data_IF_609817527340
#
_entry.id   IF_609817527340
#
_cell.length_a   1.000
_cell.length_b   1.000
_cell.length_c   1.000
_cell.angle_alpha   90.00
_cell.angle_beta   90.00
_cell.angle_gamma   90.00
#
_symmetry.space_group_name_H-M   'P 1'
#
loop_
_entity.id
_entity.type
_entity.pdbx_description
1 polymer ?
#
# COMPACT_ATOMS: atom_id res chain seq x y z
N UNK A 1 -21.19 19.03 11.46
CA UNK A 1 -19.50 19.79 10.23
C UNK A 1 -19.56 19.41 8.83
N UNK A 2 -18.60 19.99 8.27
CA UNK A 2 -18.79 19.66 7.03
C UNK A 2 -17.99 18.51 6.72
N UNK A 3 -17.93 18.17 5.45
CA UNK A 3 -17.29 16.66 4.79
C UNK A 3 -16.14 16.49 4.55
N UNK A 4 -15.22 18.21 4.31
CA UNK A 4 -13.93 18.30 4.70
C UNK A 4 -13.58 17.89 5.99
N UNK A 5 -14.50 18.65 6.99
CA UNK A 5 -13.64 18.58 8.26
C UNK A 5 -14.05 16.99 8.95
N UNK A 6 -14.66 16.63 8.40
CA UNK A 6 -15.07 14.97 8.62
C UNK A 6 -13.78 14.21 8.01
N UNK A 7 -13.25 14.54 6.73
CA UNK A 7 -12.29 13.60 6.26
C UNK A 7 -10.81 13.82 6.77
N UNK A 8 -10.69 15.16 7.78
CA UNK A 8 -9.46 15.61 8.34
C UNK A 8 -9.96 14.63 9.87
N UNK A 9 -11.07 14.95 10.77
CA UNK A 9 -11.15 13.79 11.84
C UNK A 9 -10.68 12.46 11.60
N UNK A 10 -11.47 12.10 10.44
CA UNK A 10 -10.73 10.52 10.46
C UNK A 10 -9.86 10.21 10.07
N UNK A 11 -8.68 11.30 8.84
CA UNK A 11 -7.34 10.79 8.82
C UNK A 11 -6.51 10.94 10.48
N UNK A 12 -7.09 11.61 11.27
CA UNK A 12 -6.14 11.82 12.41
C UNK A 12 -6.29 10.89 13.11
N UNK A 13 -7.75 10.88 13.20
CA UNK A 13 -8.32 8.96 14.28
C UNK A 13 -7.64 7.78 13.54
N UNK A 14 -7.46 7.64 12.64
CA UNK A 14 -6.50 6.92 12.14
C UNK A 14 -5.42 6.36 12.18
N UNK A 15 -4.86 7.55 12.62
CA UNK A 15 -3.17 7.99 12.91
C UNK A 15 -2.55 8.09 11.93
N UNK A 16 -3.19 8.49 10.53
CA UNK A 16 -2.05 9.17 9.70
C UNK A 16 -2.55 10.93 9.45
N UNK A 17 -1.46 11.10 10.62
CA UNK A 17 -1.51 12.57 10.81
C UNK A 17 -0.49 13.21 9.82
N UNK A 18 0.00 12.90 8.44
CA UNK A 18 0.91 13.69 7.28
C UNK A 18 -0.19 13.38 5.72
N UNK A 19 -0.47 14.17 5.22
CA UNK A 19 -1.32 14.59 4.19
C UNK A 19 -0.04 14.95 2.83
N UNK A 20 0.24 14.29 1.66
CA UNK A 20 0.63 14.83 0.96
C UNK A 20 0.40 14.69 -0.20
N UNK A 21 0.62 16.34 -0.92
CA UNK A 21 -0.94 16.67 -1.91
C UNK A 21 0.27 17.25 -2.53
N UNK A 22 -0.33 18.06 -4.18
CA UNK A 22 -0.50 19.21 -4.86
C UNK A 22 -1.55 20.09 -4.54
N UNK A 23 -1.44 21.45 -4.70
CA UNK A 23 -2.78 22.52 -4.57
C UNK A 23 -3.21 21.96 -5.70
N UNK A 24 -4.50 21.97 -5.48
CA UNK A 24 -5.67 21.93 -7.18
C UNK A 24 -7.08 22.68 -6.36
N UNK A 25 -7.76 23.18 -7.56
CA UNK A 25 -9.12 23.66 -6.81
C UNK A 25 -10.12 22.63 -6.36
N UNK A 26 -10.70 21.01 -7.04
CA UNK A 26 -11.22 20.00 -6.02
C UNK A 26 -11.11 19.78 -5.19
N UNK A 27 -9.42 19.95 -4.20
CA UNK A 27 -9.30 19.34 -2.78
C UNK A 27 -9.31 20.67 -1.77
N UNK A 28 -9.50 22.09 -2.41
CA UNK A 28 -9.36 23.21 -1.45
C UNK A 28 -10.12 23.00 -0.59
N UNK A 29 -11.32 22.58 -0.11
CA UNK A 29 -12.19 22.86 1.51
C UNK A 29 -11.04 21.31 2.19
N UNK A 30 -10.66 20.37 1.78
CA UNK A 30 -10.05 19.41 2.27
C UNK A 30 -8.87 19.89 2.62
N UNK A 31 -8.23 20.30 2.26
CA UNK A 31 -6.87 21.02 2.43
C UNK A 31 -6.79 21.88 3.62
N UNK A 32 -7.98 22.97 3.36
CA UNK A 32 -8.30 24.14 4.69
C UNK A 32 -8.63 23.26 5.73
N UNK A 33 -9.35 22.50 5.73
CA UNK A 33 -10.03 21.48 7.15
C UNK A 33 -8.78 21.09 7.83
N UNK A 34 -8.20 20.54 7.07
CA UNK A 34 -6.51 19.48 7.57
C UNK A 34 -5.75 20.63 7.96
N UNK A 35 -5.53 22.00 7.68
CA UNK A 35 -4.61 22.84 7.78
C UNK A 35 -5.22 23.26 9.06
N UNK A 36 -6.01 23.42 9.37
CA UNK A 36 -6.73 24.00 10.66
C UNK A 36 -7.37 22.66 12.00
N UNK A 37 -6.99 21.24 11.68
CA UNK A 37 -7.29 20.30 12.41
C UNK A 37 -5.95 20.06 13.30
N UNK A 38 -5.88 19.91 14.26
CA UNK A 38 -4.51 20.07 15.54
C UNK A 38 -3.74 18.88 15.18
N UNK A 39 -2.76 18.61 15.36
CA UNK A 39 -1.84 17.79 14.72
C UNK A 39 -1.80 17.10 13.50
N UNK A 40 -2.90 17.59 12.43
CA UNK A 40 -2.52 17.09 10.75
C UNK A 40 -1.42 17.91 10.52
N UNK A 41 -0.13 17.45 9.38
CA UNK A 41 0.23 18.13 8.88
C UNK A 41 0.03 17.98 6.96
N UNK A 42 -0.32 18.75 6.56
CA UNK A 42 0.19 18.78 4.73
C UNK A 42 1.28 19.57 4.48
N UNK A 43 1.69 18.20 3.69
CA UNK A 43 3.08 18.22 2.70
C UNK A 43 3.01 18.54 1.61
N UNK A 44 2.81 19.75 1.09
CA UNK A 44 3.37 20.00 -0.62
C UNK A 44 3.80 19.60 -1.22
N UNK A 45 4.02 19.11 -2.63
CA UNK A 45 4.90 18.86 -3.54
C UNK A 45 4.55 19.88 -4.85
N UNK A 46 5.68 19.33 -5.35
CA UNK A 46 5.66 19.62 -7.11
C UNK A 46 5.40 18.98 -8.13
N UNK A 47 4.49 17.45 -7.89
CA UNK A 47 4.49 16.65 -8.68
C UNK A 47 3.83 15.61 -7.84
N UNK A 48 2.25 15.47 -8.19
CA UNK A 48 1.77 14.20 -7.87
C UNK A 48 1.86 12.75 -7.43
N UNK A 49 2.57 12.46 -8.55
CA UNK A 49 3.37 11.12 -8.73
C UNK A 49 5.07 11.09 -7.36
N UNK A 50 5.11 12.24 -7.07
CA UNK A 50 6.55 12.07 -5.76
C UNK A 50 5.42 12.59 -4.71
N UNK A 51 4.20 12.83 -4.63
CA UNK A 51 3.35 12.49 -3.20
C UNK A 51 3.25 11.59 -3.13
N UNK A 52 2.65 10.26 -3.85
CA UNK A 52 1.88 9.23 -3.65
C UNK A 52 3.57 8.26 -3.67
N UNK A 53 4.54 8.80 -3.85
CA UNK A 53 5.95 7.79 -3.49
C UNK A 53 6.32 7.98 -2.44
N UNK A 54 6.43 9.32 -2.16
CA UNK A 54 5.90 9.67 -0.62
C UNK A 54 5.29 8.81 0.31
N UNK A 55 3.83 8.87 0.27
CA UNK A 55 2.72 8.13 0.90
C UNK A 55 3.32 6.53 0.76
N UNK A 56 3.53 6.11 0.03
CA UNK A 56 4.20 4.87 -0.44
C UNK A 56 5.49 4.86 0.96
N UNK A 57 6.60 5.71 1.04
CA UNK A 57 7.53 5.41 1.84
C UNK A 57 7.17 5.30 3.76
N UNK A 58 6.03 6.36 3.83
CA UNK A 58 5.59 6.32 5.18
C UNK A 58 5.42 4.62 5.77
N UNK A 59 4.78 4.13 5.04
CA UNK A 59 4.65 2.26 5.14
C UNK A 59 6.08 1.62 5.83
N UNK A 60 7.29 2.00 4.35
CA UNK A 60 8.00 1.34 4.44
C UNK A 60 9.17 1.46 5.28
N UNK A 61 8.77 3.04 5.95
CA UNK A 61 9.59 3.41 6.61
C UNK A 61 9.29 3.47 8.68
N UNK A 62 7.80 3.55 9.03
CA UNK A 62 7.65 3.52 10.37
C UNK A 62 5.93 2.78 10.15
N UNK A 63 5.70 2.07 9.09
CA UNK A 63 4.41 0.98 8.96
C UNK A 63 2.78 1.69 9.06
N UNK A 64 3.22 3.23 9.52
CA UNK A 64 2.23 3.86 9.58
C UNK A 64 0.94 3.86 7.51
N UNK A 65 -0.51 4.23 7.67
CA UNK A 65 -0.83 4.41 6.61
C UNK A 65 -0.67 5.64 5.60
N UNK A 66 0.39 6.02 4.43
CA UNK A 66 0.45 6.81 4.19
C UNK A 66 -1.09 7.48 3.46
N UNK A 67 -0.74 8.91 3.52
CA UNK A 67 -2.25 9.26 2.58
C UNK A 67 -1.64 10.55 1.47
N UNK A 68 -2.78 10.68 0.55
CA UNK A 68 -2.36 11.60 -0.40
C UNK A 68 -3.83 12.07 -1.19
N UNK A 69 -3.45 13.61 -1.16
CA UNK A 69 -4.51 13.98 -1.95
C UNK A 69 -4.07 14.66 -3.28
N UNK A 70 -5.20 14.72 -3.89
CA UNK A 70 -4.82 15.56 -5.62
C UNK A 70 -6.54 15.61 -6.23
N UNK A 71 -6.23 17.14 -6.59
CA UNK A 71 -7.49 17.69 -6.98
C UNK A 71 -7.47 16.90 -8.57
N UNK A 72 -8.80 16.73 -8.83
CA UNK A 72 -9.80 16.30 -10.33
C UNK A 72 -8.94 16.11 -11.40
N UNK A 73 -8.84 15.56 -12.43
CA UNK A 73 -8.15 15.71 -13.84
C UNK A 73 -6.32 15.12 -13.61
N UNK A 74 -5.93 15.84 -14.28
CA UNK A 74 -4.03 15.86 -14.58
C UNK A 74 -3.91 15.55 -12.99
N UNK A 75 -4.32 16.26 -11.97
CA UNK A 75 -3.92 15.81 -10.63
C UNK A 75 -4.00 14.44 -10.18
N UNK A 76 -4.83 13.84 -10.28
CA UNK A 76 -5.24 12.59 -9.87
C UNK A 76 -5.08 11.65 -10.50
N UNK A 77 -4.71 11.62 -12.30
CA UNK A 77 -3.78 10.99 -12.99
C UNK A 77 -2.59 10.39 -12.77
N UNK A 78 -1.77 11.95 -11.97
CA UNK A 78 -0.54 11.78 -11.89
C UNK A 78 -0.11 10.83 -10.48
N UNK A 79 -1.40 10.92 -9.54
CA UNK A 79 -1.04 9.85 -8.68
C UNK A 79 -0.51 8.11 -9.36
N UNK A 80 -1.26 7.83 -10.30
CA UNK A 80 -1.35 6.94 -10.76
C UNK A 80 0.06 5.83 -10.99
N UNK A 81 0.87 6.54 -11.38
CA UNK A 81 2.72 5.80 -11.02
C UNK A 81 2.68 5.02 -9.43
N UNK A 82 3.06 6.42 -8.88
CA UNK A 82 3.12 6.07 -7.42
C UNK A 82 1.96 4.79 -6.83
N UNK A 83 0.75 4.93 -7.44
CA UNK A 83 0.10 3.81 -6.97
C UNK A 83 0.00 2.48 -7.26
N UNK A 84 0.61 2.35 -8.64
CA UNK A 84 0.99 1.28 -9.00
C UNK A 84 2.23 0.65 -8.45
N UNK A 85 3.16 2.02 -7.87
CA UNK A 85 4.31 1.44 -7.29
C UNK A 85 3.81 0.17 -5.91
N UNK A 86 3.23 1.20 -5.19
CA UNK A 86 2.45 0.63 -4.07
C UNK A 86 1.55 -1.08 -4.26
N UNK A 87 1.01 -0.96 -5.35
CA UNK A 87 0.21 -2.46 -5.70
C UNK A 87 0.98 -3.12 -5.92
N UNK A 88 2.16 -3.18 -6.89
CA UNK A 88 2.70 -4.44 -7.46
C UNK A 88 3.71 -4.46 -5.79
N UNK A 89 3.83 -3.36 -5.34
CA UNK A 89 4.78 -4.17 -4.28
C UNK A 89 4.46 -3.89 -2.47
N UNK A 90 2.47 -4.08 -2.60
CA UNK A 90 1.80 -5.00 -1.69
C UNK A 90 1.70 -3.63 -0.56
N UNK A 91 1.60 -2.31 -0.71
CA UNK A 91 1.96 -1.49 0.17
C UNK A 91 0.83 -0.75 -0.24
N UNK A 92 0.22 -1.05 1.95
CA UNK A 92 -0.69 0.20 1.89
C UNK A 92 -0.92 1.51 1.76
N UNK A 93 -1.69 2.14 1.10
CA UNK A 93 -1.92 3.54 1.12
C UNK A 93 -3.41 3.69 0.42
N UNK A 94 -3.95 5.38 1.29
CA UNK A 94 -4.57 6.00 0.69
C UNK A 94 -5.15 7.40 0.17
N UNK A 95 -5.51 7.17 -1.29
CA UNK A 95 -5.40 8.00 -2.34
C UNK A 95 -6.63 8.61 -1.92
N UNK A 96 -6.36 10.11 -1.98
CA UNK A 96 -7.90 10.58 -1.70
C UNK A 96 -7.77 11.64 -2.95
N UNK A 97 -8.91 11.61 -3.67
CA UNK A 97 -9.39 12.91 -4.56
C UNK A 97 -10.26 13.82 -4.94
N UNK A 98 -9.75 14.78 -5.56
CA UNK A 98 -11.34 15.77 -5.33
C UNK A 98 -12.05 15.52 -7.08
N UNK A 99 -13.36 15.71 -7.05
CA UNK A 99 -13.89 15.80 -7.94
C UNK A 99 -14.92 16.95 -8.44
N UNK A 100 -15.17 17.40 -9.45
CA UNK A 100 -16.08 17.98 -9.89
C UNK A 100 -17.68 17.90 -9.22
N UNK A 101 -18.51 18.53 -9.01
CA UNK A 101 -20.08 18.45 -8.14
C UNK A 101 -20.82 17.45 -9.00
N UNK A 102 -21.24 16.30 -8.18
CA UNK A 102 -22.25 15.18 -8.42
C UNK A 102 -23.17 15.65 -9.66
N UNK A 103 -23.66 16.65 -9.66
CA UNK A 103 -24.73 16.90 -10.59
C UNK A 103 -23.50 17.16 -11.89
N UNK A 104 -22.60 17.88 -12.20
CA UNK A 104 -21.46 17.54 -13.53
C UNK A 104 -21.11 15.89 -13.79
N UNK A 105 -21.02 15.33 -12.57
CA UNK A 105 -20.61 14.02 -13.36
C UNK A 105 -21.57 13.31 -13.79
N UNK A 106 -22.98 13.82 -13.52
CA UNK A 106 -24.11 13.01 -13.95
C UNK A 106 -24.45 13.21 -15.31
N UNK A 107 -24.39 14.60 -15.84
CA UNK A 107 -24.43 14.92 -16.98
C UNK A 107 -22.99 14.40 -18.26
N UNK A 108 -22.17 14.20 -17.88
CA UNK A 108 -21.17 13.61 -18.37
C UNK A 108 -21.13 11.84 -18.26
N UNK A 109 -22.02 11.33 -17.44
CA UNK A 109 -22.94 9.86 -17.65
C UNK A 109 -24.04 9.62 -18.49
N UNK A 110 -24.58 10.56 -19.04
CA UNK A 110 -25.46 10.83 -19.79
C UNK A 110 -25.49 11.42 -21.09
N UNK A 111 -24.34 11.77 -21.41
CA UNK A 111 -23.72 12.70 -22.85
C UNK A 111 -22.96 12.16 -23.46
N UNK A 112 -22.86 11.95 -24.73
CA UNK A 112 -21.59 11.92 -25.72
C UNK A 112 -20.24 12.81 -25.88
N UNK A 113 -20.49 13.48 -24.24
CA UNK A 113 -19.11 14.41 -24.29
C UNK A 113 -17.61 13.46 -23.45
N UNK A 114 -16.74 14.50 -23.78
CA UNK A 114 -15.30 14.00 -23.05
C UNK A 114 -15.17 14.80 -21.74
N UNK A 115 -16.01 15.59 -21.60
CA UNK A 115 -15.99 16.46 -20.40
C UNK A 115 -16.87 17.09 -20.20
N UNK A 116 -17.51 16.94 -19.29
CA UNK A 116 -19.26 18.10 -18.80
C UNK A 116 -18.49 19.18 -17.50
N UNK A 117 -17.41 18.81 -16.86
CA UNK A 117 -16.84 19.39 -15.34
C UNK A 117 -15.47 19.64 -15.49
N UNK A 118 -15.43 21.12 -15.34
CA UNK A 118 -13.37 21.62 -15.31
C UNK A 118 -12.73 20.58 -14.32
N UNK A 119 -12.04 19.70 -15.82
CA UNK A 119 -11.07 18.70 -15.55
C UNK A 119 -11.61 17.48 -15.15
N UNK A 120 -12.50 17.12 -15.14
CA UNK A 120 -14.00 15.94 -15.15
C UNK A 120 -12.77 15.15 -16.06
N UNK A 121 -12.60 13.81 -14.80
CA UNK A 121 -11.88 12.39 -15.17
C UNK A 121 -12.42 11.21 -14.59
N UNK A 122 -12.95 9.87 -15.04
CA UNK A 122 -13.17 8.61 -13.94
C UNK A 122 -11.56 8.12 -13.73
N UNK A 123 -11.46 9.11 -12.62
CA UNK A 123 -10.26 8.19 -11.91
C UNK A 123 -10.26 7.12 -11.75
N UNK A 124 -11.64 6.71 -10.97
CA UNK A 124 -11.99 5.34 -10.75
C UNK A 124 -11.59 4.14 -11.21
N UNK A 125 -12.23 4.18 -12.58
CA UNK A 125 -11.90 3.50 -13.32
C UNK A 125 -10.50 3.12 -13.95
N UNK A 126 -9.91 4.22 -14.17
CA UNK A 126 -8.33 4.61 -14.03
C UNK A 126 -7.92 3.37 -13.51
N UNK A 127 -8.16 3.76 -12.05
CA UNK A 127 -7.05 3.56 -10.62
C UNK A 127 -7.69 2.02 -10.58
N UNK A 128 -8.54 1.38 -10.98
CA UNK A 128 -9.28 -0.36 -10.56
C UNK A 128 -8.12 -0.95 -11.30
N UNK A 129 -7.37 -0.90 -12.05
CA UNK A 129 -6.48 -2.21 -12.15
C UNK A 129 -4.58 -2.34 -11.74
N UNK A 130 -4.58 -1.02 -10.68
CA UNK A 130 -3.28 -1.05 -10.21
C UNK A 130 -3.74 -0.32 -8.34
N UNK A 131 -5.15 -0.81 -7.45
CA UNK A 131 -5.99 -0.28 -6.56
C UNK A 131 -6.50 -1.85 -6.18
N UNK A 132 -6.32 -1.76 -4.75
CA UNK A 132 -7.22 -2.94 -4.55
C UNK A 132 -8.89 -2.77 -4.10
N UNK A 133 -8.83 -1.13 -3.81
CA UNK A 133 -10.26 -0.45 -3.48
C UNK A 133 -10.08 0.66 -4.40
N UNK A 134 -11.74 1.29 -5.27
CA UNK A 134 -11.41 2.24 -5.96
C UNK A 134 -12.96 3.08 -5.92
N UNK A 135 -13.66 4.09 -5.47
CA UNK A 135 -14.79 4.42 -5.54
C UNK A 135 -14.88 6.24 -5.42
N UNK A 136 -16.16 6.16 -6.09
CA UNK A 136 -16.83 7.39 -6.05
C UNK A 136 -17.55 7.74 -5.41
N UNK A 137 -17.86 8.60 -4.20
CA UNK A 137 -18.84 8.79 -3.50
C UNK A 137 -19.70 9.77 -3.97
N UNK A 138 -21.04 9.58 -3.45
CA UNK A 138 -22.55 11.04 -4.27
C UNK A 138 -22.95 11.25 -3.18
N UNK A 139 -22.69 11.03 -2.04
CA UNK A 139 -23.44 11.32 -0.59
C UNK A 139 -22.63 11.10 0.61
N UNK A 140 -22.64 11.78 1.60
CA UNK A 140 -22.14 11.73 2.85
C UNK A 140 -22.01 10.60 3.84
N UNK A 141 -22.99 9.99 3.74
CA UNK A 141 -23.28 8.57 3.83
C UNK A 141 -22.29 7.53 3.15
N UNK A 142 -22.43 7.82 2.12
CA UNK A 142 -21.58 6.90 1.37
C UNK A 142 -19.86 7.38 1.57
N UNK A 143 -19.72 8.59 1.58
CA UNK A 143 -18.46 9.19 1.95
C UNK A 143 -17.99 8.69 3.19
N UNK A 144 -18.76 8.39 4.24
CA UNK A 144 -18.25 7.90 5.88
C UNK A 144 -17.99 7.10 5.74
N UNK A 145 -18.87 5.65 4.69
CA UNK A 145 -18.55 4.37 4.72
C UNK A 145 -17.30 3.75 3.94
N UNK A 146 -17.34 4.63 2.92
CA UNK A 146 -16.39 3.87 1.54
C UNK A 146 -15.14 4.67 2.49
N UNK A 147 -14.62 5.48 2.98
CA UNK A 147 -13.64 5.98 3.72
C UNK A 147 -13.09 5.16 4.60
N UNK A 148 -13.94 4.37 5.66
CA UNK A 148 -13.92 3.01 6.39
C UNK A 148 -13.73 1.73 5.63
N UNK A 149 -14.26 1.60 4.34
CA UNK A 149 -14.38 0.49 3.89
C UNK A 149 -12.94 0.64 2.83
N UNK A 150 -12.29 1.56 2.45
CA UNK A 150 -11.16 1.48 2.00
C UNK A 150 -9.99 1.27 3.07
N UNK A 151 -9.88 2.21 3.97
CA UNK A 151 -8.64 1.40 4.82
C UNK A 151 -9.07 -0.07 5.23
N UNK A 152 -10.36 -0.34 5.32
CA UNK A 152 -10.03 -2.08 5.88
C UNK A 152 -9.56 -2.60 4.75
N UNK A 153 -9.64 -2.62 3.24
CA UNK A 153 -9.40 -3.08 2.15
C UNK A 153 -7.92 -2.92 1.70
N UNK A 154 -7.30 -1.80 2.58
CA UNK A 154 -5.73 -1.47 2.18
C UNK A 154 -5.19 -2.50 3.12
N UNK A 155 -5.52 -2.93 4.03
CA UNK A 155 -5.49 -4.05 5.12
C UNK A 155 -5.35 -5.20 5.06
N UNK A 156 -6.73 -5.84 4.36
CA UNK A 156 -7.32 -6.94 4.32
C UNK A 156 -6.41 -8.14 3.31
N UNK A 157 -6.28 -8.97 3.32
CA UNK A 157 -5.24 -9.80 3.12
C UNK A 157 -3.71 -9.26 2.56
N UNK A 158 -3.50 -9.63 1.23
CA UNK A 158 -2.59 -8.78 0.65
C UNK A 158 -2.16 -7.26 0.27
N UNK A 159 -1.68 -6.68 1.41
CA UNK A 159 -2.21 -5.23 1.50
C UNK A 159 -2.07 -4.18 0.19
N UNK A 160 -2.60 -3.56 -0.13
CA UNK A 160 -1.82 -2.63 -1.13
C UNK A 160 -2.91 -1.30 -1.42
N UNK A 161 -2.46 -0.47 -2.60
CA UNK A 161 -3.66 0.87 -2.23
C UNK A 161 -5.38 1.03 -2.49
N UNK A 162 -5.54 2.27 -1.87
CA UNK A 162 -7.07 2.48 -2.60
C UNK A 162 -7.28 3.47 -2.87
N UNK A 163 -8.13 3.97 -3.16
CA UNK A 163 -8.46 5.76 -4.08
C UNK A 163 -9.84 5.63 -3.67
N UNK A 164 -10.51 6.94 -3.38
CA UNK A 164 -11.23 7.35 -2.40
C UNK A 164 -11.52 8.74 -3.53
N UNK A 165 -12.30 9.29 -4.36
CA UNK A 165 -12.65 9.88 -5.43
C UNK A 165 -13.90 11.06 -4.52
N UNK A 166 -13.43 11.97 -4.11
CA UNK A 166 -14.82 12.90 -3.32
C UNK A 166 -15.04 14.46 -3.66
N UNK A 167 -16.34 14.28 -4.55
CA UNK A 167 -16.79 15.45 -5.27
C UNK A 167 -16.94 16.54 -3.83
N UNK A 168 -16.81 18.00 -4.96
CA UNK A 168 -16.94 18.98 -3.77
C UNK A 168 -17.63 19.18 -3.22
N UNK A 169 -18.57 19.68 -3.14
CA UNK A 169 -20.16 19.54 -3.09
C UNK A 169 -20.12 19.08 -1.73
N UNK A 170 -19.51 17.67 -1.73
CA UNK A 170 -19.98 16.81 -0.54
C UNK A 170 -18.56 17.53 0.47
N UNK A 171 -17.53 17.90 0.03
CA UNK A 171 -16.05 18.17 0.72
C UNK A 171 -17.04 19.71 1.72
N UNK A 172 -17.82 20.79 1.51
CA UNK A 172 -18.18 21.78 1.55
C UNK A 172 -19.56 22.14 2.23
N UNK A 173 -20.71 21.01 1.78
CA UNK A 173 -21.88 20.66 2.44
C UNK A 173 -21.87 20.27 3.85
N UNK A 174 -23.14 20.90 4.73
CA UNK A 174 -22.72 20.30 6.11
C UNK A 174 -23.21 18.83 6.17
N UNK A 175 -22.81 18.15 6.76
CA UNK A 175 -23.41 16.69 7.34
C UNK A 175 -24.38 16.42 8.21
N UNK A 176 -25.26 15.70 7.84
CA UNK A 176 -26.58 15.38 8.78
C UNK A 176 -25.64 14.91 10.50
N UNK A 177 -25.42 13.28 10.03
CA UNK A 177 -24.61 12.72 10.80
C UNK A 177 -22.99 12.71 10.10
N UNK A 178 -22.54 13.15 11.74
CA UNK A 178 -20.88 13.13 11.32
C UNK A 178 -19.83 12.80 12.65
N UNK A 179 -20.59 11.39 12.96
CA UNK A 179 -20.17 10.47 13.92
C UNK A 179 -19.04 9.52 13.17
N UNK A 180 -17.82 9.16 13.65
CA UNK A 180 -16.72 9.30 12.87
C UNK A 180 -17.00 7.42 12.62
N UNK A 181 -16.87 7.00 11.60
CA UNK A 181 -17.04 5.92 11.08
C UNK A 181 -15.76 5.06 11.09
N UNK A 182 -15.48 4.39 12.24
CA UNK A 182 -13.53 4.03 12.21
C UNK A 182 -13.41 2.53 11.61
N UNK A 183 -12.32 2.25 11.13
CA UNK A 183 -12.04 1.08 10.33
C UNK A 183 -12.04 0.15 11.70
N UNK A 184 -12.68 -1.10 11.47
CA UNK A 184 -12.31 -2.42 12.12
C UNK A 184 -10.33 -2.53 12.25
N UNK A 185 -10.46 -2.84 13.51
CA UNK A 185 -8.77 -3.88 13.35
C UNK A 185 -8.89 -5.42 12.98
N UNK A 186 -9.79 -5.59 13.28
CA UNK A 186 -9.96 -6.95 13.26
C UNK A 186 -9.81 -7.78 11.92
N UNK A 187 -10.43 -6.49 10.52
CA UNK A 187 -10.28 -6.76 9.13
C UNK A 187 -8.49 -6.38 8.32
N UNK A 188 -7.70 -6.55 9.58
CA UNK A 188 -6.23 -6.55 9.27
C UNK A 188 -5.51 -7.76 9.86
N UNK A 189 -6.58 -8.74 10.06
CA UNK A 189 -5.93 -9.69 10.25
C UNK A 189 -5.33 -10.78 9.25
N UNK A 190 -4.10 -11.33 8.71
CA UNK A 190 -3.63 -12.31 7.71
C UNK A 190 -5.00 -13.46 7.90
N UNK A 191 -5.39 -13.71 6.49
CA UNK A 191 -6.11 -14.57 6.34
C UNK A 191 -5.28 -15.84 6.35
N UNK A 192 -6.16 -16.85 6.90
CA UNK A 192 -5.91 -18.04 7.55
C UNK A 192 -5.59 -18.98 5.90
N UNK A 193 -4.47 -19.14 5.58
CA UNK A 193 -3.73 -19.94 4.92
C UNK A 193 -3.87 -21.50 4.57
N UNK A 194 -4.54 -21.63 5.69
CA UNK A 194 -5.04 -23.55 6.19
C UNK A 194 -3.71 -24.23 6.02
N UNK A 195 -2.69 -23.18 6.15
CA UNK A 195 -0.96 -24.00 6.60
C UNK A 195 -0.36 -24.39 7.49
N UNK A 196 -0.59 -25.48 7.62
CA UNK A 196 0.15 -26.18 8.98
C UNK A 196 1.19 -25.37 9.78
N UNK A 197 1.90 -24.70 10.64
CA UNK A 197 3.27 -23.70 10.77
C UNK A 197 4.04 -25.26 10.90
N UNK A 198 3.59 -25.77 11.69
CA UNK A 198 4.36 -27.35 11.89
C UNK A 198 5.14 -28.37 10.73
N UNK A 199 3.91 -28.59 9.97
CA UNK A 199 4.26 -29.55 8.61
C UNK A 199 5.38 -28.35 7.75
N UNK A 200 5.26 -27.18 7.66
CA UNK A 200 5.82 -26.67 7.04
C UNK A 200 7.23 -25.99 7.45
N UNK A 201 7.15 -26.22 8.75
CA UNK A 201 8.74 -25.95 9.61
C UNK A 201 9.30 -27.63 9.29
N UNK A 202 8.87 -28.31 9.34
CA UNK A 202 9.68 -29.37 9.24
C UNK A 202 10.23 -29.61 7.80
N UNK A 203 9.44 -29.54 6.64
CA UNK A 203 9.74 -29.45 5.49
C UNK A 203 10.92 -28.72 5.74
N UNK A 204 11.13 -27.68 5.64
CA UNK A 204 12.24 -26.36 5.78
C UNK A 204 13.37 -27.22 6.21
N UNK A 205 12.98 -27.55 7.39
CA UNK A 205 14.20 -28.79 8.20
C UNK A 205 14.96 -30.13 7.32
N UNK A 206 13.84 -30.52 6.54
CA UNK A 206 14.07 -32.21 5.99
C UNK A 206 14.89 -31.29 4.42
N UNK A 207 15.04 -30.16 3.73
CA UNK A 207 15.27 -29.61 3.09
C UNK A 207 16.48 -28.94 3.49
N UNK A 208 17.09 -28.17 4.74
CA UNK A 208 18.10 -27.48 5.01
C UNK A 208 18.82 -28.98 5.22
N UNK A 209 18.24 -29.78 6.12
CA UNK A 209 19.32 -31.45 6.35
C UNK A 209 20.10 -31.49 5.47
N UNK A 210 19.20 -31.85 4.20
CA UNK A 210 19.83 -32.66 2.95
C UNK A 210 20.73 -31.52 2.33
N UNK A 211 20.85 -30.66 2.40
CA UNK A 211 21.60 -29.68 1.18
C UNK A 211 22.78 -29.12 1.84
N UNK A 212 23.62 -29.73 0.42
CA UNK A 212 25.06 -29.21 0.97
C UNK A 212 25.56 -27.67 0.67
N UNK A 213 24.99 -27.12 0.01
CA UNK A 213 25.06 -25.69 -0.43
C UNK A 213 23.63 -24.64 -0.32
N UNK A 214 23.09 -24.90 1.03
CA UNK A 214 21.72 -24.07 1.53
C UNK A 214 21.85 -22.67 1.30
N UNK A 215 21.20 -21.45 0.34
CA UNK A 215 20.88 -20.70 0.41
C UNK A 215 19.49 -20.49 0.47
N UNK A 216 19.00 -19.39 1.57
CA UNK A 216 17.67 -18.84 1.57
C UNK A 216 17.50 -17.21 1.21
N UNK A 217 16.49 -17.48 0.17
CA UNK A 217 16.09 -15.97 -0.48
C UNK A 217 15.36 -15.54 -0.16
N UNK A 218 15.35 -14.11 0.77
CA UNK A 218 14.24 -13.63 1.26
C UNK A 218 13.34 -12.22 0.25
N UNK A 219 12.26 -12.57 0.69
CA UNK A 219 11.39 -11.86 -0.39
C UNK A 219 10.59 -10.47 0.54
N UNK A 220 9.80 -9.46 0.18
CA UNK A 220 9.60 -8.06 0.81
C UNK A 220 8.62 -9.24 1.86
N UNK A 221 7.84 -10.32 1.35
CA UNK A 221 6.71 -10.51 2.10
C UNK A 221 7.08 -10.93 3.80
N UNK A 222 8.38 -11.28 4.08
CA UNK A 222 8.53 -11.25 5.12
C UNK A 222 8.45 -9.62 6.25
N UNK A 223 8.67 -9.01 6.17
CA UNK A 223 8.97 -7.31 6.32
C UNK A 223 6.88 -7.46 6.02
N UNK A 224 6.18 -7.48 5.34
CA UNK A 224 4.83 -7.27 5.30
C UNK A 224 4.52 -8.42 6.34
N UNK A 225 5.09 -9.22 6.54
CA UNK A 225 4.45 -10.37 7.21
C UNK A 225 4.38 -9.58 9.00
N UNK A 226 5.43 -9.05 9.17
CA UNK A 226 5.90 -8.52 10.74
C UNK A 226 7.21 -9.60 11.20
N UNK A 227 7.37 -10.11 10.56
CA UNK A 227 8.03 -11.76 11.03
C UNK A 227 9.98 -11.47 10.68
N UNK A 228 10.30 -10.40 10.21
CA UNK A 228 11.53 -10.11 10.04
C UNK A 228 12.71 -10.51 10.99
N UNK A 229 12.28 -9.69 12.12
CA UNK A 229 12.79 -10.07 13.43
C UNK A 229 13.08 -11.22 13.95
N UNK A 230 12.34 -12.23 13.64
CA UNK A 230 11.71 -13.67 13.92
C UNK A 230 13.46 -14.44 13.46
N UNK A 231 12.64 -14.13 11.95
CA UNK A 231 13.58 -14.68 11.29
C UNK A 231 15.12 -14.38 10.95
N UNK A 232 15.46 -12.95 11.46
CA UNK A 232 17.07 -12.29 11.79
C UNK A 232 17.48 -13.49 13.16
N UNK A 233 16.87 -13.45 14.05
CA UNK A 233 17.22 -14.08 14.87
C UNK A 233 17.37 -16.08 14.86
N UNK A 234 16.47 -16.49 13.86
CA UNK A 234 16.76 -17.83 13.46
C UNK A 234 18.09 -17.92 12.77
N UNK A 235 17.97 -17.12 12.02
CA UNK A 235 19.42 -16.88 10.76
C UNK A 235 20.86 -16.74 11.46
N UNK A 236 21.11 -16.49 12.37
CA UNK A 236 21.93 -15.93 13.12
C UNK A 236 22.75 -17.49 14.04
N UNK A 237 21.35 -17.69 14.48
CA UNK A 237 21.19 -19.18 15.47
C UNK A 237 21.62 -20.11 14.52
N UNK A 238 21.13 -20.19 13.04
CA UNK A 238 21.44 -21.55 12.45
C UNK A 238 22.66 -21.11 11.70
N UNK A 239 23.01 -20.13 11.05
CA UNK A 239 24.35 -19.68 10.55
C UNK A 239 23.99 -19.91 8.75
N UNK A 240 22.63 -20.32 8.49
CA UNK A 240 22.47 -20.10 7.13
C UNK A 240 22.85 -19.09 6.14
N UNK A 241 23.17 -18.86 5.48
CA UNK A 241 23.39 -18.15 4.25
C UNK A 241 22.32 -17.86 3.73
N UNK A 242 22.26 -16.11 4.07
CA UNK A 242 21.09 -15.95 2.72
C UNK A 242 21.40 -15.02 2.37
N UNK A 243 20.32 -14.34 1.11
CA UNK A 243 20.23 -13.07 0.01
C UNK A 243 18.93 -12.53 0.28
N UNK A 244 18.77 -11.31 -0.27
CA UNK A 244 17.53 -10.67 -0.01
C UNK A 244 17.09 -10.49 -1.62
N UNK A 245 16.09 -10.20 -2.07
CA UNK A 245 15.64 -9.39 -2.86
C UNK A 245 15.96 -7.91 -2.71
N UNK A 246 15.81 -7.17 -3.94
CA UNK A 246 15.52 -5.50 -4.01
C UNK A 246 14.80 -5.22 -2.96
N UNK A 247 13.45 -5.73 -2.66
CA UNK A 247 12.13 -5.38 -2.06
C UNK A 247 12.47 -5.85 -0.70
N UNK A 248 13.71 -6.61 -0.06
CA UNK A 248 13.34 -6.65 1.17
C UNK A 248 14.46 -6.51 1.89
N UNK A 249 15.06 -5.14 1.19
CA UNK A 249 16.44 -4.88 1.66
C UNK A 249 16.35 -4.23 3.08
N UNK A 250 15.27 -3.34 3.10
CA UNK A 250 15.04 -2.56 4.23
C UNK A 250 15.24 -3.56 5.91
N UNK A 251 14.77 -4.93 5.88
CA UNK A 251 14.33 -5.87 6.84
C UNK A 251 15.75 -6.68 7.63
N UNK A 252 16.67 -6.20 6.66
CA UNK A 252 17.57 -6.97 7.36
C UNK A 252 19.16 -6.23 7.42
N UNK A 253 19.60 -7.15 9.17
CA UNK A 253 21.22 -5.89 9.04
C UNK A 253 21.86 -6.68 8.04
N UNK A 254 22.74 -6.03 7.24
CA UNK A 254 23.91 -6.33 6.24
C UNK A 254 24.70 -6.53 6.63
N UNK A 255 25.24 -6.28 7.87
CA UNK A 255 26.70 -6.62 8.74
C UNK A 255 26.21 -7.49 9.14
N UNK A 256 25.46 -9.00 8.88
CA UNK A 256 25.26 -9.97 9.64
C UNK A 256 26.18 -10.90 9.09
N UNK A 257 26.75 -11.71 9.63
CA UNK A 257 28.16 -12.62 9.01
C UNK A 257 27.47 -13.60 8.18
N UNK A 258 26.31 -14.29 8.00
CA UNK A 258 25.49 -15.15 7.17
C UNK A 258 25.00 -14.27 5.97
N UNK A 259 24.97 -12.96 5.95
CA UNK A 259 24.46 -12.32 5.12
C UNK A 259 25.38 -12.18 3.90
N UNK A 260 25.23 -12.83 2.79
CA UNK A 260 25.94 -12.32 1.27
C UNK A 260 25.61 -11.39 0.26
N UNK A 261 24.29 -11.04 0.69
CA UNK A 261 24.27 -9.87 -0.29
C UNK A 261 22.56 -9.95 -0.92
N UNK A 262 22.39 -8.79 -1.71
CA UNK A 262 21.03 -8.68 -2.44
C UNK A 262 21.78 -9.70 -4.08
N UNK A 263 20.67 -9.87 -4.51
CA UNK A 263 20.28 -10.80 -6.15
C UNK A 263 19.44 -10.17 -6.96
N UNK A 264 19.73 -10.15 -8.01
CA UNK A 264 18.77 -10.04 -9.27
C UNK A 264 19.46 -8.48 -10.24
N UNK A 265 18.63 -8.00 -11.27
CA UNK A 265 19.15 -7.29 -12.19
C UNK A 265 20.15 -6.26 -11.32
N UNK A 266 19.70 -5.63 -10.11
CA UNK A 266 20.52 -4.51 -9.34
C UNK A 266 21.14 -5.05 -8.48
N UNK A 267 21.11 -6.41 -8.20
CA UNK A 267 22.07 -7.41 -7.38
C UNK A 267 23.58 -6.72 -7.19
N UNK A 268 24.04 -7.56 -6.02
CA UNK A 268 25.66 -7.42 -5.91
C UNK A 268 26.26 -8.47 -6.17
N UNK A 269 27.56 -9.05 -6.84
CA UNK A 269 28.48 -9.66 -7.58
C UNK A 269 27.73 -11.09 -6.58
N UNK A 270 28.30 -10.95 -4.62
CA UNK A 270 28.51 -11.87 -4.21
C UNK A 270 26.97 -12.65 -4.33
N UNK A 271 25.62 -11.90 -4.03
CA UNK A 271 24.39 -12.42 -4.19
C UNK A 271 24.03 -12.83 -5.29
N UNK A 272 24.35 -12.65 -6.58
CA UNK A 272 24.00 -13.70 -7.77
C UNK A 272 24.72 -14.78 -8.12
N UNK A 273 26.22 -14.95 -7.39
CA UNK A 273 26.76 -16.29 -7.66
C UNK A 273 26.07 -16.66 -6.60
N UNK A 274 26.02 -16.38 -5.34
CA UNK A 274 25.53 -17.07 -4.58
C UNK A 274 24.24 -18.17 -4.98
N UNK A 275 23.22 -17.48 -5.55
CA UNK A 275 21.75 -17.69 -5.97
C UNK A 275 22.29 -18.79 -7.35
N UNK A 276 23.41 -18.83 -7.76
CA UNK A 276 24.29 -19.50 -8.90
C UNK A 276 24.70 -20.87 -8.62
N UNK A 277 25.00 -20.73 -7.74
CA UNK A 277 25.73 -21.80 -7.00
C UNK A 277 25.20 -22.42 -5.86
N UNK A 278 24.33 -21.65 -5.50
CA UNK A 278 23.07 -22.47 -4.34
C UNK A 278 22.67 -23.83 -5.22
N UNK A 279 22.22 -25.14 -4.32
CA UNK A 279 21.28 -26.01 -5.20
C UNK A 279 19.81 -25.87 -5.91
N UNK A 280 19.43 -26.35 -6.83
CA UNK A 280 18.79 -26.09 -7.62
C UNK A 280 17.10 -26.54 -6.84
N UNK A 281 15.68 -25.65 -6.06
CA UNK A 281 15.00 -26.05 -6.54
C UNK A 281 13.94 -25.63 -7.41
N UNK A 282 12.89 -25.95 -7.99
CA UNK A 282 12.21 -25.62 -8.83
C UNK A 282 11.16 -24.72 -8.50
N UNK A 283 11.34 -23.30 -8.44
CA UNK A 283 10.28 -22.37 -7.96
C UNK A 283 8.98 -21.98 -8.05
N UNK A 284 8.35 -23.45 -7.96
CA UNK A 284 6.93 -23.68 -8.06
C UNK A 284 6.06 -22.66 -7.46
N UNK A 285 6.55 -22.37 -6.14
CA UNK A 285 5.70 -21.66 -5.21
C UNK A 285 5.99 -20.08 -5.88
N UNK A 286 6.66 -19.48 -6.81
CA UNK A 286 6.40 -18.33 -7.24
C UNK A 286 4.71 -17.77 -7.95
N UNK A 287 3.94 -19.26 -8.76
CA UNK A 287 2.55 -18.70 -8.99
C UNK A 287 1.58 -19.37 -8.85
N UNK A 288 1.81 -19.52 -7.44
CA UNK A 288 0.33 -19.49 -6.61
C UNK A 288 -0.16 -18.36 -5.87
N UNK A 289 -1.15 -18.27 -6.26
CA UNK A 289 -1.90 -16.65 -5.43
C UNK A 289 -1.52 -16.39 -4.48
N UNK A 290 -2.13 -17.40 -3.49
CA UNK A 290 -2.13 -17.52 -2.04
C UNK A 290 -1.01 -17.39 -1.66
N UNK A 291 0.37 -17.53 -1.75
CA UNK A 291 1.47 -17.23 -0.82
C UNK A 291 1.83 -16.29 -0.70
N UNK A 292 1.30 -15.26 -0.22
CA UNK A 292 1.29 -13.82 0.44
C UNK A 292 2.14 -13.45 1.06
N UNK A 293 3.25 -14.42 2.26
CA UNK A 293 3.57 -14.33 3.25
C UNK A 293 5.09 -14.71 2.94
N UNK A 294 5.29 -15.48 2.55
CA UNK A 294 7.26 -15.36 2.55
C UNK A 294 7.52 -16.58 1.81
N UNK A 295 7.94 -16.09 0.76
CA UNK A 295 8.39 -16.79 -0.43
C UNK A 295 10.02 -17.16 0.30
N UNK A 296 10.15 -18.54 0.47
CA UNK A 296 11.13 -19.41 0.92
C UNK A 296 11.37 -20.03 -0.48
N UNK A 297 12.37 -18.93 -1.34
CA UNK A 297 13.50 -20.37 -2.22
C UNK A 297 14.18 -20.77 -1.64
N UNK A 298 14.07 -22.21 -1.36
CA UNK A 298 15.32 -22.79 -0.98
C UNK A 298 15.54 -23.42 -2.24
N UNK A 299 16.40 -23.00 -2.77
CA UNK A 299 17.75 -24.20 -4.27
C UNK A 299 18.12 -25.29 -2.93
N UNK A 300 18.71 -26.19 -3.92
CA UNK A 300 18.74 -27.26 -3.33
C UNK A 300 20.43 -27.55 -3.99
#
# INVERSE_FOLDING_TARGET
MKGSEYVAKFLKAIGSTQVFQVQGGAISFMVDALAREEGMRVVCFQHEQAAAMAADAVWRTNGSLGVTMATSGPGASNLLTGIACGYYDSIPSLHITGQVNYEEQKLYRGAAVRQAGFQQMDIVSMAKPVCKYAVNVTTHEEMRRELKTAVEQAFAGRMGPVLVDIPMNLQNAEMADSELLLPDSAAWAPEDTGVDPQALGKIVQDFLGGAQRPLIVFGAGVGLANQHKILERWLQTNKVPFVATWAALNYFNHTAENYVGHFGVYGNRGGNFAVQRSEEHTSELQSRPHISYAVFCLKK
#
